data_IF_059461771398
#
_entry.id   IF_059461771398
#
_cell.length_a   1.000
_cell.length_b   1.000
_cell.length_c   1.000
_cell.angle_alpha   90.00
_cell.angle_beta   90.00
_cell.angle_gamma   90.00
#
_symmetry.space_group_name_H-M   'P 1'
#
loop_
_entity.id
_entity.type
_entity.pdbx_description
1 polymer ?
#
# COMPACT_ATOMS: atom_id res chain seq x y z
N UNK A 1 -26.66 -46.90 -13.25
CA UNK A 1 -26.49 -45.16 -13.96
C UNK A 1 -24.85 -44.74 -12.89
N UNK A 2 -24.25 -45.48 -13.33
CA UNK A 2 -22.81 -43.97 -12.56
C UNK A 2 -22.72 -42.50 -12.89
N UNK A 3 -23.22 -41.78 -11.87
CA UNK A 3 -23.53 -40.48 -12.56
C UNK A 3 -21.56 -39.95 -12.32
N UNK A 4 -20.69 -39.44 -13.48
CA UNK A 4 -20.10 -39.32 -13.33
C UNK A 4 -19.45 -37.48 -12.90
N UNK A 5 -18.76 -37.84 -11.64
CA UNK A 5 -18.65 -36.21 -11.10
C UNK A 5 -17.21 -35.73 -12.17
N UNK A 6 -17.49 -35.17 -12.85
CA UNK A 6 -16.43 -34.49 -13.78
C UNK A 6 -15.84 -33.24 -12.61
N UNK A 7 -15.12 -32.90 -11.85
CA UNK A 7 -14.21 -32.13 -10.74
C UNK A 7 -13.50 -31.26 -12.14
N UNK A 8 -14.37 -30.21 -12.62
CA UNK A 8 -13.93 -29.16 -12.98
C UNK A 8 -12.19 -28.30 -13.04
N UNK A 9 -11.42 -28.84 -13.50
CA UNK A 9 -10.42 -27.92 -12.70
C UNK A 9 -10.25 -26.43 -12.83
N UNK A 10 -10.30 -25.85 -11.97
CA UNK A 10 -9.81 -24.49 -12.49
C UNK A 10 -8.61 -24.13 -13.02
N UNK A 11 -8.81 -23.57 -14.59
CA UNK A 11 -7.54 -23.04 -14.95
C UNK A 11 -7.51 -21.88 -14.48
N UNK A 12 -5.98 -21.64 -13.64
CA UNK A 12 -5.75 -20.60 -12.59
C UNK A 12 -4.78 -19.20 -13.72
N UNK A 13 -5.98 -18.25 -14.04
CA UNK A 13 -5.99 -17.45 -14.91
C UNK A 13 -4.41 -16.69 -14.70
N UNK A 14 -3.27 -16.66 -15.25
CA UNK A 14 -2.46 -15.46 -14.71
C UNK A 14 -2.21 -14.25 -15.77
N UNK A 15 -2.80 -13.19 -14.64
CA UNK A 15 -3.26 -11.77 -15.13
C UNK A 15 -1.45 -11.25 -15.53
N UNK A 16 -1.41 -10.84 -16.71
CA UNK A 16 0.27 -10.40 -17.12
C UNK A 16 -0.19 -9.03 -16.98
N UNK A 17 0.81 -8.08 -16.15
CA UNK A 17 0.62 -6.66 -16.64
C UNK A 17 2.06 -5.85 -17.16
N UNK A 18 1.59 -5.21 -18.24
CA UNK A 18 2.47 -4.75 -19.14
C UNK A 18 3.42 -3.55 -18.19
N UNK A 19 4.42 -3.38 -17.73
CA UNK A 19 5.35 -2.41 -17.34
C UNK A 19 6.40 -2.23 -17.90
N UNK A 20 6.01 -0.69 -18.20
CA UNK A 20 7.31 -0.33 -19.09
C UNK A 20 8.41 0.35 -18.45
N UNK A 21 9.87 1.31 -18.56
CA UNK A 21 10.43 1.98 -18.22
C UNK A 21 10.73 3.17 -18.81
N UNK A 22 10.70 4.16 -18.22
CA UNK A 22 11.29 4.97 -19.71
C UNK A 22 12.45 5.75 -18.83
N UNK A 23 13.64 6.57 -19.46
CA UNK A 23 14.36 7.14 -18.97
C UNK A 23 13.72 8.77 -18.03
N UNK A 24 14.38 8.87 -17.14
CA UNK A 24 13.85 10.54 -16.54
C UNK A 24 13.60 11.28 -17.81
N UNK A 25 12.37 12.12 -17.63
CA UNK A 25 12.28 13.07 -18.67
C UNK A 25 11.93 14.29 -17.52
N UNK A 26 12.56 15.51 -18.26
CA UNK A 26 12.64 16.43 -17.44
C UNK A 26 11.59 17.25 -17.37
N UNK A 27 10.47 16.67 -18.24
CA UNK A 27 8.72 17.75 -18.19
C UNK A 27 8.46 16.70 -16.57
N UNK A 28 8.19 15.50 -16.42
CA UNK A 28 7.60 15.05 -15.09
C UNK A 28 7.48 16.47 -14.14
N UNK A 29 8.52 17.43 -13.29
CA UNK A 29 8.13 18.23 -13.06
C UNK A 29 6.91 19.19 -13.04
N UNK A 30 7.17 19.80 -14.26
CA UNK A 30 5.82 20.73 -15.01
C UNK A 30 4.12 19.42 -15.35
N UNK A 31 4.52 18.66 -15.48
CA UNK A 31 3.18 17.73 -15.47
C UNK A 31 2.66 17.68 -13.94
N UNK A 32 3.65 17.80 -13.03
CA UNK A 32 3.21 17.87 -11.98
C UNK A 32 2.15 18.22 -11.29
N UNK A 33 3.35 19.66 -11.50
CA UNK A 33 3.04 20.98 -10.87
C UNK A 33 1.44 21.30 -11.63
N UNK A 34 1.10 21.37 -13.04
CA UNK A 34 -0.35 21.15 -13.34
C UNK A 34 -1.16 20.21 -12.48
N UNK A 35 -1.32 18.83 -12.64
CA UNK A 35 -2.25 18.64 -12.44
C UNK A 35 -2.45 18.56 -10.09
N UNK A 36 -1.00 19.26 -9.70
CA UNK A 36 -1.39 19.67 -8.56
C UNK A 36 -1.85 21.13 -8.42
N UNK A 37 -1.70 22.00 -8.86
CA UNK A 37 -2.30 23.44 -9.21
C UNK A 37 -3.76 22.71 -9.17
N UNK A 38 -4.69 21.91 -10.18
CA UNK A 38 -5.69 21.39 -10.46
C UNK A 38 -6.35 20.59 -9.28
N UNK A 39 -5.55 19.67 -8.61
CA UNK A 39 -5.87 19.12 -7.40
C UNK A 39 -6.19 19.90 -6.01
N UNK A 40 -5.13 21.08 -5.75
CA UNK A 40 -5.12 21.95 -4.95
C UNK A 40 -6.55 22.99 -5.04
N UNK A 41 -7.14 23.21 -6.50
CA UNK A 41 -8.00 24.44 -6.68
C UNK A 41 -8.98 23.51 -6.39
N UNK A 42 -9.35 22.28 -6.49
CA UNK A 42 -10.59 21.08 -6.43
C UNK A 42 -10.85 21.09 -5.09
N UNK A 43 -9.56 20.53 -4.24
CA UNK A 43 -9.82 20.67 -2.82
C UNK A 43 -10.16 22.14 -1.88
N UNK A 44 -9.78 23.33 -2.17
CA UNK A 44 -9.86 24.38 -1.41
C UNK A 44 -9.70 24.30 -0.27
N UNK A 45 -10.52 24.91 0.46
CA UNK A 45 -10.20 24.92 2.40
C UNK A 45 -10.06 23.13 2.41
N UNK A 46 -10.25 22.28 2.05
CA UNK A 46 -10.00 21.14 2.60
C UNK A 46 -7.99 20.96 2.24
N UNK A 47 -7.79 21.63 1.58
CA UNK A 47 -6.43 21.37 0.84
C UNK A 47 -5.41 21.68 2.25
N UNK A 48 -4.16 20.97 2.78
CA UNK A 48 -3.02 21.55 3.62
C UNK A 48 -1.60 21.46 2.74
N UNK A 49 -1.43 20.73 1.80
CA UNK A 49 -0.01 20.54 1.30
C UNK A 49 0.01 19.62 0.19
N UNK A 50 0.28 19.74 -1.32
CA UNK A 50 1.22 18.33 -2.01
C UNK A 50 2.34 18.48 -2.45
N UNK A 51 2.50 17.02 -2.37
CA UNK A 51 3.88 16.60 -3.14
C UNK A 51 4.46 16.03 -3.89
N UNK A 52 4.96 16.06 -4.84
CA UNK A 52 5.58 15.22 -6.35
C UNK A 52 6.21 13.86 -5.08
N UNK A 53 6.03 12.54 -5.20
CA UNK A 53 6.49 11.21 -4.77
C UNK A 53 6.93 10.55 -5.87
N UNK A 54 7.55 8.90 -5.66
CA UNK A 54 7.52 8.39 -6.30
C UNK A 54 8.75 8.30 -7.13
N UNK A 55 9.14 7.32 -7.98
CA UNK A 55 10.00 7.79 -9.10
C UNK A 55 10.46 8.80 -10.17
N UNK A 56 9.00 8.93 -10.45
CA UNK A 56 9.46 10.54 -11.36
C UNK A 56 9.58 11.53 -11.33
N UNK A 57 9.75 11.88 -9.11
CA UNK A 57 9.96 12.93 -8.32
C UNK A 57 11.28 12.78 -8.22
N UNK A 58 12.33 11.79 -8.77
CA UNK A 58 14.10 11.81 -8.27
C UNK A 58 14.61 11.93 -9.73
N UNK A 59 15.23 13.01 -9.93
CA UNK A 59 16.04 13.37 -11.27
C UNK A 59 16.68 12.35 -11.47
N UNK A 60 16.79 11.73 -12.99
CA UNK A 60 17.73 10.95 -13.73
C UNK A 60 17.87 9.54 -12.97
N UNK A 61 16.20 9.65 -12.43
CA UNK A 61 15.91 7.89 -12.10
C UNK A 61 14.69 7.22 -13.24
N UNK A 62 15.26 6.47 -13.42
CA UNK A 62 14.43 5.37 -14.90
C UNK A 62 13.09 4.99 -13.99
N UNK A 63 11.83 5.53 -14.57
CA UNK A 63 10.11 5.07 -13.84
C UNK A 63 9.39 4.59 -15.04
N UNK A 64 8.12 4.21 -14.05
CA UNK A 64 7.35 4.07 -15.08
C UNK A 64 6.72 5.71 -15.43
N UNK A 65 6.64 5.77 -16.74
CA UNK A 65 6.03 6.99 -16.87
C UNK A 65 4.52 7.44 -16.24
N UNK A 66 4.50 8.15 -14.96
CA UNK A 66 3.26 8.02 -14.00
C UNK A 66 3.51 8.78 -13.06
N UNK A 67 2.45 9.96 -12.84
CA UNK A 67 3.20 10.92 -11.88
C UNK A 67 2.46 10.49 -10.21
N UNK A 68 3.28 10.32 -9.40
CA UNK A 68 2.71 9.87 -7.96
C UNK A 68 2.83 11.00 -7.22
N UNK A 69 1.18 11.03 -6.58
CA UNK A 69 1.13 12.59 -5.88
C UNK A 69 0.31 12.41 -4.38
N UNK A 70 1.54 12.95 -3.43
CA UNK A 70 0.45 13.05 -1.94
C UNK A 70 0.03 14.39 -1.57
N UNK A 71 -1.25 14.01 -1.30
CA UNK A 71 -2.13 15.42 -1.20
C UNK A 71 -2.68 15.53 0.08
N UNK A 72 -2.57 16.18 1.06
CA UNK A 72 -2.65 16.02 2.50
C UNK A 72 -3.89 17.15 2.59
N UNK A 73 -4.65 16.48 2.75
CA UNK A 73 -5.89 17.07 3.73
C UNK A 73 -6.58 17.72 4.94
N UNK A 74 -7.72 18.27 5.32
CA UNK A 74 -7.99 18.11 6.49
C UNK A 74 -8.63 17.28 6.93
N UNK A 75 -10.10 16.88 5.94
CA UNK A 75 -10.80 15.38 6.24
C UNK A 75 -11.22 14.68 4.50
N UNK A 76 -10.47 13.28 5.04
CA UNK A 76 -10.31 12.69 3.75
C UNK A 76 -11.99 12.17 2.90
N UNK A 77 -13.25 12.50 3.77
CA UNK A 77 -14.27 12.41 3.01
C UNK A 77 -14.74 13.41 2.14
N UNK A 78 -14.34 14.34 2.71
CA UNK A 78 -14.16 15.97 1.82
C UNK A 78 -13.73 15.73 0.57
N UNK A 79 -12.69 14.97 0.46
CA UNK A 79 -11.45 14.96 -0.72
C UNK A 79 -13.06 14.08 -1.86
N UNK A 80 -13.54 12.91 -1.76
CA UNK A 80 -14.06 11.65 -2.68
C UNK A 80 -14.83 12.45 -3.82
N UNK A 81 -15.83 13.60 -3.44
CA UNK A 81 -16.89 13.77 -4.38
C UNK A 81 -15.97 14.81 -5.55
N UNK A 82 -15.56 15.80 -4.85
CA UNK A 82 -14.19 16.73 -5.21
C UNK A 82 -13.37 16.72 -6.28
N UNK A 83 -12.26 15.31 -5.44
CA UNK A 83 -11.39 14.65 -6.83
C UNK A 83 -12.46 13.84 -7.98
N UNK A 84 -13.10 13.40 -7.63
CA UNK A 84 -14.02 12.60 -8.71
C UNK A 84 -14.62 13.57 -9.63
N UNK A 85 -15.38 15.17 -9.45
CA UNK A 85 -15.36 15.99 -10.63
C UNK A 85 -14.58 15.99 -11.40
N UNK A 86 -12.94 15.93 -10.80
CA UNK A 86 -11.96 16.54 -11.63
C UNK A 86 -11.27 15.16 -12.56
N UNK A 87 -11.92 14.28 -12.56
CA UNK A 87 -12.31 13.12 -13.47
C UNK A 87 -11.14 11.85 -12.45
N UNK A 88 -10.84 12.34 -11.11
CA UNK A 88 -9.89 11.17 -10.59
C UNK A 88 -11.00 10.00 -9.54
N UNK A 89 -10.66 8.36 -10.47
CA UNK A 89 -11.42 7.52 -9.60
C UNK A 89 -10.84 6.78 -7.96
N UNK A 90 -11.83 7.07 -7.45
CA UNK A 90 -11.79 6.80 -5.88
C UNK A 90 -11.94 4.88 -5.85
N UNK A 91 -10.34 5.07 -5.21
CA UNK A 91 -9.98 3.23 -5.00
C UNK A 91 -10.49 3.24 -3.40
N UNK A 92 -10.64 3.22 -2.83
CA UNK A 92 -10.78 2.84 -1.13
C UNK A 92 -9.30 3.67 -0.59
N UNK A 93 -9.33 2.60 0.38
CA UNK A 93 -7.64 2.65 1.25
C UNK A 93 -6.37 2.17 0.52
N UNK A 94 -7.26 1.02 -0.04
CA UNK A 94 -5.96 -0.07 -0.91
C UNK A 94 -4.66 -0.58 -0.27
N UNK A 95 -5.32 -0.95 0.89
CA UNK A 95 -4.28 -1.55 1.96
C UNK A 95 -3.73 -1.24 3.45
N UNK A 96 -3.62 0.61 3.02
CA UNK A 96 -2.99 1.61 3.82
C UNK A 96 -4.37 2.22 4.87
N UNK A 97 -4.73 1.55 6.07
CA UNK A 97 -5.31 2.49 6.86
C UNK A 97 -5.39 3.61 7.00
N UNK A 98 -6.23 4.80 6.89
CA UNK A 98 -6.46 6.20 6.70
C UNK A 98 -5.94 6.85 5.64
N UNK A 99 -5.61 6.34 4.62
CA UNK A 99 -5.26 7.15 3.52
C UNK A 99 -6.53 6.61 2.01
N UNK A 100 -6.85 7.77 1.49
CA UNK A 100 -7.42 7.50 0.20
C UNK A 100 -6.88 7.66 -1.18
N UNK A 101 -6.82 6.34 -1.54
CA UNK A 101 -6.30 6.54 -3.44
C UNK A 101 -7.18 6.59 -4.17
N UNK A 102 -6.57 7.41 -5.02
CA UNK A 102 -7.02 7.63 -6.51
C UNK A 102 -6.05 7.44 -7.56
N UNK A 103 -6.79 7.14 -8.68
CA UNK A 103 -6.36 6.76 -10.08
C UNK A 103 -6.83 7.91 -10.70
N UNK A 104 -6.31 8.39 -11.97
CA UNK A 104 -6.28 9.22 -13.63
C UNK A 104 -5.98 8.28 -14.16
N UNK A 105 -6.65 8.10 -15.47
CA UNK A 105 -5.71 7.42 -16.63
C UNK A 105 -5.78 8.05 -17.69
N UNK A 106 -4.66 8.72 -18.49
CA UNK A 106 -4.53 9.97 -19.62
C UNK A 106 -5.00 11.06 -19.38
N UNK A 107 -4.26 11.10 -17.24
CA UNK A 107 -4.79 12.03 -16.76
C UNK A 107 -4.03 13.08 -16.78
N UNK A 108 -3.57 14.19 -18.18
CA UNK A 108 -2.52 15.19 -18.25
C UNK A 108 -3.04 15.24 -19.70
N UNK A 109 -4.10 16.05 -19.74
CA UNK A 109 -4.30 16.07 -21.34
C UNK A 109 -3.30 17.91 -21.80
N UNK A 110 -2.32 17.61 -22.33
CA UNK A 110 -1.65 19.23 -23.38
C UNK A 110 -1.04 18.37 -24.17
N UNK A 111 -0.90 19.10 -25.29
CA UNK A 111 -0.43 18.67 -26.25
C UNK A 111 1.13 18.92 -26.69
N UNK A 112 1.85 17.87 -25.36
CA UNK A 112 3.01 17.62 -25.30
C UNK A 112 3.67 16.34 -24.77
N UNK A 113 3.56 15.22 -25.55
CA UNK A 113 3.63 13.85 -25.28
C UNK A 113 3.29 12.97 -25.08
N UNK A 114 1.95 12.97 -25.01
CA UNK A 114 0.96 12.06 -24.35
C UNK A 114 0.21 11.70 -22.92
N UNK A 115 -0.54 10.79 -22.97
CA UNK A 115 -1.43 10.04 -21.63
C UNK A 115 -0.64 9.66 -20.57
N UNK A 116 -0.23 10.53 -19.33
CA UNK A 116 0.44 10.22 -18.24
C UNK A 116 -0.51 9.87 -17.45
N UNK A 117 -0.60 8.33 -17.01
CA UNK A 117 -1.44 8.40 -15.92
C UNK A 117 -0.72 8.91 -14.37
N UNK A 118 -1.92 9.34 -13.73
CA UNK A 118 -1.90 9.85 -12.03
C UNK A 118 -1.81 8.95 -11.11
N UNK A 119 -1.25 9.07 -10.19
CA UNK A 119 -1.37 8.04 -8.95
C UNK A 119 -1.79 9.05 -8.06
N UNK A 120 -2.53 9.41 -6.97
CA UNK A 120 -3.02 10.56 -5.90
C UNK A 120 -3.22 9.65 -4.69
N UNK A 121 -2.49 10.00 -3.68
CA UNK A 121 -2.27 9.06 -2.38
C UNK A 121 -2.97 10.49 -1.56
N UNK A 122 -4.28 10.90 -0.95
CA UNK A 122 -4.78 11.87 0.02
C UNK A 122 -4.64 10.48 1.50
N UNK A 123 -4.08 11.84 2.13
CA UNK A 123 -4.02 11.57 3.70
C UNK A 123 -4.30 12.49 4.33
N UNK A 124 -5.39 12.66 5.70
CA UNK A 124 -4.72 13.56 6.82
C UNK A 124 -3.55 14.33 7.33
N UNK A 125 -3.41 15.28 8.07
CA UNK A 125 -2.49 15.38 8.50
C UNK A 125 -1.33 15.00 9.52
N UNK A 126 -0.11 14.35 9.86
CA UNK A 126 0.21 13.83 10.59
C UNK A 126 0.71 12.17 9.85
N UNK A 127 -0.50 11.89 9.03
CA UNK A 127 -0.10 10.32 8.55
C UNK A 127 1.21 10.09 8.30
N UNK A 128 1.57 8.86 9.16
CA UNK A 128 3.33 8.58 8.99
C UNK A 128 3.95 8.31 7.46
N UNK A 129 2.93 8.00 6.64
CA UNK A 129 3.17 7.53 5.37
C UNK A 129 3.32 8.70 4.28
N UNK A 130 3.41 10.39 4.81
CA UNK A 130 3.68 11.17 4.21
C UNK A 130 4.92 11.77 4.12
N UNK A 131 5.45 11.08 5.90
CA UNK A 131 6.95 10.97 5.83
C UNK A 131 7.75 10.09 5.54
N UNK A 132 7.53 9.28 5.23
CA UNK A 132 7.77 7.49 4.60
C UNK A 132 8.27 7.86 3.22
N UNK A 133 7.14 8.69 2.24
CA UNK A 133 7.58 8.60 1.16
C UNK A 133 8.17 10.35 0.79
N UNK A 134 7.99 10.89 1.88
CA UNK A 134 9.33 12.22 1.90
C UNK A 134 10.74 11.94 1.63
N UNK A 135 10.95 10.98 2.63
CA UNK A 135 12.15 10.39 3.01
C UNK A 135 12.69 9.49 2.11
N UNK A 136 12.01 8.63 1.81
CA UNK A 136 12.40 7.58 0.77
C UNK A 136 12.82 8.36 -0.68
N UNK A 137 11.97 9.98 -1.23
CA UNK A 137 12.30 10.83 -2.45
C UNK A 137 13.16 11.29 -2.06
N UNK A 138 13.21 12.03 -0.86
CA UNK A 138 14.86 12.54 -0.45
C UNK A 138 16.08 12.00 -0.62
N UNK A 139 15.81 11.12 0.05
CA UNK A 139 17.27 10.11 0.18
C UNK A 139 17.86 10.53 -1.42
N UNK A 140 16.91 9.55 -1.84
CA UNK A 140 17.07 9.01 -3.42
C UNK A 140 17.89 10.18 -4.31
N UNK A 141 17.36 11.36 -4.02
CA UNK A 141 17.74 12.97 -4.53
C UNK A 141 19.20 13.36 -4.36
N UNK A 142 19.49 13.07 -2.95
CA UNK A 142 20.78 13.27 -2.43
C UNK A 142 21.75 12.59 -2.15
N UNK A 143 21.38 10.74 -2.64
CA UNK A 143 22.43 9.99 -2.54
C UNK A 143 22.41 9.31 -3.67
N UNK A 144 23.28 9.53 -5.20
CA UNK A 144 23.45 9.40 -6.82
C UNK A 144 23.55 7.63 -6.70
N UNK A 145 24.40 7.20 -5.71
CA UNK A 145 24.56 5.14 -5.51
C UNK A 145 23.53 4.72 -4.95
N UNK A 146 22.68 5.35 -3.86
CA UNK A 146 21.16 4.59 -3.94
C UNK A 146 19.87 4.10 -5.13
N UNK A 147 20.38 5.74 -5.96
CA UNK A 147 19.30 6.07 -6.93
C UNK A 147 19.61 4.81 -7.90
N UNK A 148 21.09 5.21 -8.48
CA UNK A 148 21.48 4.56 -9.50
C UNK A 148 21.11 2.62 -9.15
N UNK A 149 21.70 2.25 -7.59
CA UNK A 149 21.18 0.99 -7.30
C UNK A 149 19.82 0.83 -7.58
N UNK A 150 18.97 1.43 -7.17
CA UNK A 150 17.44 1.39 -7.21
C UNK A 150 17.06 1.37 -8.97
N UNK A 151 17.56 1.90 -9.53
CA UNK A 151 17.42 1.82 -11.40
C UNK A 151 17.84 0.72 -11.84
N UNK A 152 19.05 0.36 -11.30
CA UNK A 152 19.31 -1.06 -11.74
C UNK A 152 18.79 -2.42 -11.30
N UNK A 153 18.22 -1.87 -9.86
CA UNK A 153 17.18 -2.98 -9.53
C UNK A 153 15.88 -3.21 -10.55
N UNK A 154 15.22 -1.74 -10.62
CA UNK A 154 13.99 -2.09 -11.47
C UNK A 154 14.58 -2.40 -13.09
N UNK A 155 15.30 -2.42 -13.53
CA UNK A 155 15.84 -2.49 -14.75
C UNK A 155 16.14 -3.96 -14.60
N UNK A 156 16.98 -4.62 -13.66
CA UNK A 156 17.05 -6.53 -13.19
C UNK A 156 15.32 -7.05 -13.28
N UNK A 157 14.41 -6.52 -12.28
CA UNK A 157 13.17 -7.12 -12.20
C UNK A 157 12.16 -7.12 -13.85
N UNK A 158 12.53 -6.19 -14.40
CA UNK A 158 11.70 -6.29 -15.58
C UNK A 158 12.33 -7.45 -16.83
N UNK A 159 13.86 -8.09 -16.29
CA UNK A 159 14.16 -9.19 -17.32
C UNK A 159 13.20 -10.50 -16.56
N UNK A 160 13.05 -10.54 -15.66
CA UNK A 160 11.86 -11.62 -15.15
C UNK A 160 10.79 -11.73 -15.53
N UNK A 161 10.45 -12.95 -16.35
CA UNK A 161 8.82 -12.44 -16.32
C UNK A 161 7.62 -12.78 -15.64
N UNK A 162 8.59 -13.13 -14.48
CA UNK A 162 7.62 -13.12 -12.79
C UNK A 162 6.97 -11.97 -12.81
N UNK A 163 8.17 -10.96 -13.04
CA UNK A 163 7.83 -9.30 -12.41
C UNK A 163 6.44 -9.20 -12.68
N UNK A 164 5.71 -9.08 -14.09
CA UNK A 164 4.83 -8.95 -14.26
C UNK A 164 3.52 -9.46 -14.32
N UNK A 165 3.67 -10.95 -13.52
CA UNK A 165 2.71 -11.13 -12.96
C UNK A 165 1.96 -10.26 -11.86
N UNK A 166 0.35 -10.96 -11.79
CA UNK A 166 -0.35 -10.22 -10.89
C UNK A 166 -1.04 -11.72 -10.14
N UNK A 167 -0.49 -12.78 -9.83
CA UNK A 167 -1.03 -14.12 -9.41
C UNK A 167 -1.96 -13.70 -8.12
N UNK A 168 -3.11 -12.82 -8.27
CA UNK A 168 -4.36 -12.80 -7.28
C UNK A 168 -4.24 -12.13 -6.41
N UNK A 169 -3.00 -10.77 -6.81
CA UNK A 169 -2.69 -10.21 -5.46
C UNK A 169 -3.12 -8.58 -6.24
N UNK A 170 -3.35 -8.06 -4.80
CA UNK A 170 -3.13 -6.54 -5.10
C UNK A 170 -2.14 -5.81 -6.37
N UNK A 171 -1.08 -6.05 -5.83
CA UNK A 171 0.30 -5.80 -6.50
C UNK A 171 0.91 -6.46 -7.27
N UNK A 172 1.50 -6.27 -8.31
CA UNK A 172 2.21 -7.22 -9.20
C UNK A 172 3.74 -7.38 -8.65
N UNK A 173 4.55 -8.43 -8.90
CA UNK A 173 5.72 -8.96 -8.09
C UNK A 173 6.76 -7.94 -8.12
N UNK A 174 6.98 -7.08 -9.51
CA UNK A 174 7.57 -5.78 -9.71
C UNK A 174 7.33 -4.73 -8.37
N UNK A 175 6.67 -4.57 -7.31
CA UNK A 175 6.13 -3.90 -7.03
C UNK A 175 6.72 -4.21 -5.91
N UNK A 176 6.64 -5.30 -5.44
CA UNK A 176 6.26 -6.30 -4.11
C UNK A 176 7.79 -6.25 -3.73
N UNK A 177 8.76 -6.65 -4.54
CA UNK A 177 10.57 -7.28 -5.25
C UNK A 177 11.20 -5.90 -4.79
N UNK A 178 10.76 -4.88 -4.95
CA UNK A 178 11.32 -3.35 -4.65
C UNK A 178 10.93 -3.30 -2.94
N UNK A 179 10.79 -4.18 -2.04
CA UNK A 179 10.08 -3.79 -0.74
C UNK A 179 11.42 -3.97 0.31
N UNK A 180 12.47 -4.90 -0.32
CA UNK A 180 13.67 -5.03 1.01
C UNK A 180 14.12 -3.45 0.47
N UNK A 181 14.74 -3.50 -0.60
CA UNK A 181 15.53 -2.23 -1.07
C UNK A 181 14.94 -0.49 -0.41
N UNK A 182 13.48 -0.56 -0.48
CA UNK A 182 12.71 0.61 0.25
C UNK A 182 12.99 0.58 1.38
N UNK A 183 12.93 -1.06 2.16
CA UNK A 183 12.66 -0.84 3.98
C UNK A 183 14.68 -0.26 4.14
N UNK A 184 15.27 -1.05 3.31
CA UNK A 184 16.82 -0.68 3.40
C UNK A 184 17.33 1.08 3.36
N UNK A 185 16.31 1.71 2.27
CA UNK A 185 16.63 3.30 2.25
C UNK A 185 16.02 4.17 3.41
N UNK A 186 14.68 4.02 3.53
CA UNK A 186 14.23 4.38 4.98
C UNK A 186 14.87 4.05 6.01
N UNK A 187 15.62 3.07 6.41
CA UNK A 187 16.18 2.49 7.70
C UNK A 187 17.68 3.81 7.62
N UNK A 188 18.33 3.87 6.22
CA UNK A 188 19.64 4.63 6.23
C UNK A 188 18.96 6.19 6.27
N UNK A 189 17.61 6.31 6.05
CA UNK A 189 17.19 8.04 5.96
C UNK A 189 16.85 8.02 7.18
N UNK A 190 16.52 7.29 8.32
CA UNK A 190 16.02 7.15 9.65
C UNK A 190 15.14 7.48 9.76
N UNK A 191 13.63 6.70 9.28
CA UNK A 191 12.61 6.72 9.17
C UNK A 191 11.98 5.70 10.51
N UNK A 192 11.37 6.43 11.16
CA UNK A 192 11.24 6.02 12.74
C UNK A 192 9.51 5.95 13.22
N UNK A 193 9.01 6.70 12.33
CA UNK A 193 7.62 6.82 12.65
C UNK A 193 6.69 5.30 12.72
N UNK A 194 5.62 4.96 13.56
CA UNK A 194 4.75 3.85 13.78
C UNK A 194 3.36 3.86 12.72
N UNK A 195 3.32 2.91 11.97
CA UNK A 195 2.20 2.90 11.62
C UNK A 195 1.47 1.31 11.59
N UNK A 196 0.57 1.50 11.18
CA UNK A 196 -0.45 -0.21 10.68
C UNK A 196 -0.42 -0.04 9.34
N UNK A 197 -0.50 -1.32 9.27
CA UNK A 197 -0.72 -1.82 7.67
C UNK A 197 -1.54 -2.99 7.75
N UNK A 198 -2.69 -3.07 6.59
CA UNK A 198 -3.43 -4.12 6.74
C UNK A 198 -2.54 -5.48 6.05
N UNK A 199 -2.28 -6.28 6.38
CA UNK A 199 -1.03 -7.88 5.96
C UNK A 199 -1.84 -7.93 4.58
N UNK A 200 -0.95 -7.39 3.23
CA UNK A 200 -1.54 -7.89 1.95
C UNK A 200 -0.17 -8.76 1.25
N UNK A 201 0.42 -8.73 1.77
CA UNK A 201 2.14 -9.03 1.41
C UNK A 201 2.33 -10.55 1.88
N UNK A 202 3.46 -11.33 1.60
CA UNK A 202 3.60 -12.02 1.65
C UNK A 202 4.89 -11.55 3.20
N UNK A 203 5.23 -10.39 3.07
CA UNK A 203 6.11 -9.62 4.26
C UNK A 203 5.23 -9.72 5.40
N UNK A 204 4.52 -9.03 5.38
CA UNK A 204 3.79 -9.17 6.67
C UNK A 204 2.46 -10.39 7.23
N UNK A 205 2.08 -11.16 6.12
CA UNK A 205 1.38 -12.70 6.57
C UNK A 205 3.13 -13.43 7.08
N UNK A 206 4.41 -13.32 6.58
CA UNK A 206 5.30 -14.01 7.05
C UNK A 206 5.43 -14.13 8.71
N UNK A 207 5.45 -12.68 8.68
CA UNK A 207 5.48 -11.69 10.31
C UNK A 207 4.69 -12.02 11.13
N UNK A 208 3.00 -12.22 10.48
CA UNK A 208 1.99 -12.33 11.20
C UNK A 208 2.11 -13.91 11.58
N UNK A 209 2.84 -14.75 10.92
CA UNK A 209 2.99 -16.61 11.34
C UNK A 209 3.92 -16.10 11.87
N UNK A 210 5.10 -15.70 12.02
CA UNK A 210 6.36 -16.35 12.82
C UNK A 210 6.21 -15.61 14.16
N UNK A 211 4.79 -14.29 14.68
CA UNK A 211 4.93 -14.11 15.59
C UNK A 211 3.58 -14.54 16.54
N UNK A 212 2.65 -15.13 15.66
CA UNK A 212 1.67 -16.01 16.32
C UNK A 212 2.51 -17.56 16.73
N UNK A 213 3.49 -18.34 15.88
CA UNK A 213 3.89 -19.63 16.06
C UNK A 213 4.58 -18.99 17.49
N UNK A 214 5.53 -17.70 17.70
CA UNK A 214 6.40 -17.49 19.00
C UNK A 214 5.35 -17.89 20.03
N UNK A 215 4.00 -16.73 20.68
CA UNK A 215 3.44 -17.09 21.21
C UNK A 215 2.86 -17.58 21.60
N UNK A 216 2.14 -18.49 20.52
CA UNK A 216 1.11 -19.57 20.79
C UNK A 216 1.43 -20.93 19.78
N UNK A 217 2.13 -21.60 21.03
CA UNK A 217 3.08 -22.49 21.06
C UNK A 217 2.19 -24.04 20.50
N UNK A 218 0.50 -24.57 20.29
CA UNK A 218 0.07 -25.09 19.75
C UNK A 218 -1.12 -25.22 18.99
N UNK A 219 -0.66 -24.17 18.22
CA UNK A 219 -1.75 -24.22 16.68
C UNK A 219 -1.16 -25.11 15.80
N UNK A 220 -2.58 -26.57 16.30
CA UNK A 220 -2.31 -27.38 14.91
C UNK A 220 -2.18 -27.12 13.44
N UNK A 221 -2.14 -27.93 12.76
CA UNK A 221 -1.44 -27.47 11.05
C UNK A 221 -3.00 -27.04 10.43
N UNK A 222 -4.22 -27.91 10.85
CA UNK A 222 -5.84 -27.71 10.51
C UNK A 222 -6.41 -26.79 11.23
N UNK A 223 -5.88 -25.76 12.07
CA UNK A 223 -6.52 -24.57 12.71
C UNK A 223 -7.58 -23.84 11.44
N UNK A 224 -8.66 -23.38 11.28
CA UNK A 224 -9.47 -23.07 10.44
C UNK A 224 -8.96 -21.61 10.47
N UNK A 225 -8.57 -21.22 11.28
CA UNK A 225 -7.64 -19.76 11.42
C UNK A 225 -6.30 -19.69 10.66
N UNK A 226 -5.73 -20.75 9.52
CA UNK A 226 -4.98 -20.77 8.77
C UNK A 226 -4.29 -19.75 8.11
N UNK A 227 -3.52 -18.77 8.54
CA UNK A 227 -3.38 -17.56 7.90
C UNK A 227 -2.59 -17.81 6.72
N UNK A 228 -2.52 -18.94 6.03
CA UNK A 228 -2.33 -18.89 4.85
C UNK A 228 -3.70 -18.86 3.77
N UNK A 229 -4.59 -19.22 4.36
CA UNK A 229 -6.41 -19.19 3.67
C UNK A 229 -6.74 -17.76 3.94
N UNK A 230 -6.27 -17.22 5.05
CA UNK A 230 -6.36 -15.68 4.91
C UNK A 230 -5.32 -14.52 4.51
N UNK A 231 -4.30 -15.28 4.07
CA UNK A 231 -2.86 -14.87 3.17
C UNK A 231 -3.64 -14.62 1.37
N UNK A 232 -4.10 -16.13 1.16
CA UNK A 232 -4.58 -16.04 -0.15
C UNK A 232 -6.09 -15.00 -0.33
N UNK A 233 -7.14 -14.74 0.50
CA UNK A 233 -7.90 -14.11 0.40
C UNK A 233 -7.76 -12.74 0.45
N UNK A 234 -6.58 -12.55 1.20
CA UNK A 234 -6.20 -11.02 1.44
C UNK A 234 -5.55 -10.24 -0.05
N UNK A 235 -4.81 -11.27 -0.64
CA UNK A 235 -4.34 -10.77 -1.88
C UNK A 235 -5.99 -10.83 -2.66
N UNK A 236 -6.80 -11.32 -2.98
CA UNK A 236 -7.78 -11.75 -3.83
C UNK A 236 -8.29 -10.22 -4.02
N UNK A 237 -8.66 -10.26 -2.14
CA UNK A 237 -9.65 -8.74 -1.97
C UNK A 237 -9.75 -7.99 -2.29
N UNK A 238 -11.26 -7.04 -2.67
CA UNK A 238 -11.19 -5.68 -3.06
C UNK A 238 -10.46 -5.09 -2.38
N UNK A 239 -9.85 -3.59 -3.19
CA UNK A 239 -9.45 -2.54 -2.08
C UNK A 239 -10.52 -1.32 -1.54
N UNK A 240 -12.12 -1.41 -2.13
CA UNK A 240 -13.07 -0.78 -1.48
C UNK A 240 -13.61 -1.56 -0.06
N UNK A 241 -13.57 -0.79 1.05
CA UNK A 241 -13.66 -1.22 2.59
C UNK A 241 -14.51 -2.22 2.55
N UNK A 242 -15.74 -1.92 1.91
CA UNK A 242 -17.28 -2.27 2.26
C UNK A 242 -17.07 -3.57 1.36
N UNK A 243 -16.75 -3.65 0.00
CA UNK A 243 -16.67 -5.07 -0.77
C UNK A 243 -15.51 -5.82 -0.44
N UNK A 244 -14.30 -5.25 0.21
CA UNK A 244 -13.62 -6.38 1.36
C UNK A 244 -13.62 -6.80 2.14
N UNK A 245 -14.19 -6.62 3.37
CA UNK A 245 -15.14 -6.47 4.18
C UNK A 245 -15.58 -8.14 3.58
N UNK A 246 -17.15 -7.73 3.32
CA UNK A 246 -17.77 -8.43 2.41
C UNK A 246 -17.19 -9.79 2.06
N UNK A 247 -15.95 -9.66 1.41
CA UNK A 247 -14.92 -10.47 1.30
C UNK A 247 -13.89 -11.57 2.15
N UNK A 248 -13.68 -10.81 2.88
CA UNK A 248 -12.73 -11.37 3.94
C UNK A 248 -13.51 -11.76 5.37
N UNK A 249 -14.64 -12.10 5.09
CA UNK A 249 -15.40 -13.15 6.21
C UNK A 249 -15.48 -11.99 7.73
N UNK A 250 -15.23 -10.73 7.20
CA UNK A 250 -15.27 -10.02 8.53
C UNK A 250 -14.26 -9.53 8.98
N UNK A 251 -13.06 -10.42 8.56
CA UNK A 251 -12.12 -10.47 9.93
C UNK A 251 -10.59 -9.42 8.81
N UNK A 252 -9.73 -8.85 9.91
CA UNK A 252 -8.84 -7.61 9.64
C UNK A 252 -7.42 -8.39 10.34
N UNK A 253 -6.77 -8.19 9.53
CA UNK A 253 -5.26 -8.58 10.01
C UNK A 253 -3.99 -7.27 9.87
N UNK A 254 -3.47 -7.10 10.73
CA UNK A 254 -3.07 -5.64 10.92
C UNK A 254 -1.68 -5.95 11.52
N UNK A 255 -0.68 -5.75 10.46
CA UNK A 255 0.69 -5.60 11.12
C UNK A 255 1.44 -4.45 11.93
N UNK A 256 2.13 -3.66 13.02
CA UNK A 256 2.45 -2.74 13.26
C UNK A 256 4.32 -2.72 13.41
N UNK A 257 4.46 -1.37 12.35
CA UNK A 257 5.70 -1.26 11.83
C UNK A 257 6.37 0.13 12.81
N UNK A 258 7.56 -0.17 13.03
CA UNK A 258 8.06 1.18 13.72
C UNK A 258 9.23 1.16 12.64
N UNK A 259 9.48 2.42 12.39
CA UNK A 259 10.06 2.30 10.88
C UNK A 259 9.86 1.53 9.91
N UNK A 260 10.64 0.86 9.29
CA UNK A 260 10.87 -0.34 8.42
C UNK A 260 10.44 -1.74 8.78
N UNK A 261 10.39 -1.67 10.28
CA UNK A 261 10.44 -3.10 10.67
C UNK A 261 8.69 -3.49 11.01
N UNK A 262 8.46 -4.49 11.10
CA UNK A 262 7.34 -5.13 11.52
C UNK A 262 7.76 -5.48 12.98
N UNK A 263 6.78 -5.16 14.42
CA UNK A 263 7.17 -5.18 15.76
C UNK A 263 6.13 -5.64 16.27
N UNK A 264 4.56 -5.87 15.58
CA UNK A 264 3.04 -5.96 16.00
C UNK A 264 2.60 -6.78 15.20
N UNK A 265 1.74 -7.52 15.47
CA UNK A 265 0.32 -8.32 14.86
C UNK A 265 -0.67 -8.28 15.46
N UNK A 266 -1.97 -7.81 15.22
CA UNK A 266 -3.21 -8.08 15.53
C UNK A 266 -4.19 -8.68 14.57
N UNK A 267 -5.30 -9.59 14.42
CA UNK A 267 -6.55 -10.01 14.42
C UNK A 267 -7.74 -9.19 14.46
N UNK A 268 -8.26 -8.20 14.21
CA UNK A 268 -9.47 -8.35 14.39
C UNK A 268 -10.86 -9.05 13.62
N UNK A 269 -11.91 -8.72 14.21
CA UNK A 269 -13.21 -9.21 13.93
C UNK A 269 -13.88 -7.90 14.04
N UNK A 270 -14.87 -7.94 12.69
CA UNK A 270 -15.42 -6.56 12.54
C UNK A 270 -17.00 -6.95 12.16
N UNK A 271 -17.81 -7.40 12.74
CA UNK A 271 -18.60 -8.14 12.41
C UNK A 271 -19.92 -6.79 12.68
N UNK A 272 -20.37 -6.68 11.23
CA UNK A 272 -21.82 -5.16 10.35
C UNK A 272 -22.01 -5.05 11.69
N UNK A 273 -22.71 -4.89 12.14
CA UNK A 273 -24.02 -4.61 13.31
C UNK A 273 -23.64 -4.77 14.23
N UNK A 274 -22.30 -5.42 14.49
CA UNK A 274 -22.00 -6.20 16.30
C UNK A 274 -21.07 -5.08 16.37
N UNK A 275 -20.42 -5.82 17.95
CA UNK A 275 -18.94 -4.75 18.84
C UNK A 275 -18.17 -5.71 17.71
N UNK A 276 -17.24 -5.03 17.52
CA UNK A 276 -16.06 -5.25 17.15
C UNK A 276 -14.71 -5.72 18.11
N UNK A 277 -14.50 -7.18 17.61
CA UNK A 277 -13.58 -8.02 18.42
C UNK A 277 -12.13 -7.96 17.98
N UNK A 278 -11.25 -7.65 19.14
CA UNK A 278 -9.67 -7.74 19.06
C UNK A 278 -9.66 -9.23 19.16
N UNK A 279 -9.51 -10.26 18.54
CA UNK A 279 -9.09 -11.60 18.80
C UNK A 279 -7.64 -11.96 19.25
N UNK A 280 -6.93 -10.83 18.68
CA UNK A 280 -5.05 -11.15 19.07
C UNK A 280 -4.27 -10.11 18.76
N UNK A 281 -3.54 -10.05 19.75
CA UNK A 281 -2.73 -8.39 19.59
C UNK A 281 -1.74 -9.34 20.12
N UNK A 282 -0.45 -8.84 19.75
CA UNK A 282 0.96 -9.09 19.85
C UNK A 282 1.86 -8.23 19.40
N UNK A 283 2.39 -7.71 20.66
CA UNK A 283 3.77 -7.05 20.37
C UNK A 283 5.07 -7.78 20.39
N UNK A 284 6.02 -7.55 19.59
CA UNK A 284 7.55 -8.44 19.70
C UNK A 284 8.27 -8.42 20.93
N UNK A 285 8.47 -9.12 21.44
CA UNK A 285 9.24 -9.27 23.01
C UNK A 285 10.42 -8.10 23.07
N UNK A 286 11.04 -8.35 22.01
CA UNK A 286 12.05 -6.86 22.20
C UNK A 286 12.12 -5.42 22.23
N UNK A 287 10.08 -5.19 21.94
CA UNK A 287 9.92 -4.11 21.85
C UNK A 287 8.96 -3.55 22.81
N UNK A 288 8.85 -4.98 24.12
CA UNK A 288 8.08 -4.25 25.33
C UNK A 288 8.31 -3.93 26.39
N UNK A 289 7.37 -2.77 26.77
CA UNK A 289 7.61 -1.83 27.74
C UNK A 289 8.15 -0.14 27.12
N UNK A 290 8.26 -0.48 25.72
CA UNK A 290 8.77 0.92 24.96
C UNK A 290 7.46 1.62 24.32
N UNK A 291 6.22 1.53 24.92
CA UNK A 291 5.02 2.25 24.95
C UNK A 291 4.27 2.03 23.36
N UNK A 292 4.99 0.92 23.03
CA UNK A 292 3.90 0.27 21.92
C UNK A 292 2.82 -0.56 21.68
N UNK A 293 2.83 -0.78 22.76
CA UNK A 293 1.04 -1.66 23.36
C UNK A 293 -0.32 -0.15 23.21
N UNK A 294 0.29 0.65 23.75
CA UNK A 294 -0.96 1.61 24.06
C UNK A 294 -1.01 2.12 22.71
N UNK A 295 0.13 2.59 21.76
CA UNK A 295 0.38 2.89 20.73
C UNK A 295 -0.49 1.79 19.68
N UNK A 296 -0.55 1.11 19.83
CA UNK A 296 -0.86 0.32 18.95
C UNK A 296 -2.29 -0.30 18.80
N UNK A 297 -2.55 -0.51 20.15
CA UNK A 297 -4.03 0.07 20.73
C UNK A 297 -4.99 1.52 20.20
N UNK A 298 -4.10 2.39 20.66
CA UNK A 298 -4.94 3.57 19.89
C UNK A 298 -5.05 3.59 18.19
N UNK A 299 -4.21 2.97 17.62
CA UNK A 299 -4.29 2.97 16.07
C UNK A 299 -5.42 1.95 15.85
N UNK A 300 -5.49 0.49 16.03
CA UNK A 300 -6.54 -0.05 15.98
C UNK A 300 -7.94 0.66 16.56
N UNK A 301 -8.07 1.54 17.29
CA UNK A 301 -9.54 1.93 17.39
C UNK A 301 -9.21 2.94 16.65
N UNK A 302 -8.35 3.87 16.46
CA UNK A 302 -8.69 5.06 15.50
C UNK A 302 -9.56 4.02 13.92
N UNK A 303 -8.33 2.56 13.49
CA UNK A 303 -8.90 2.18 12.01
C UNK A 303 -10.48 1.52 12.58
N UNK A 304 -10.51 0.69 13.62
CA UNK A 304 -12.39 0.78 14.42
C UNK A 304 -13.56 1.75 13.56
N UNK A 305 -12.88 2.95 14.07
CA UNK A 305 -13.89 3.66 14.28
C UNK A 305 -13.86 4.48 12.40
N UNK A 306 -12.77 3.80 11.75
CA UNK A 306 -13.11 4.48 10.53
C UNK A 306 -13.86 3.17 9.47
N UNK A 307 -14.27 2.25 9.85
CA UNK A 307 -14.33 1.01 9.64
C UNK A 307 -15.78 0.75 9.02
#
# INVERSE_FOLDING_TARGET
>A
MKINSQKSSKQTHKYIKHIELAPYNPDWPKLYESEAARIKQALGDNYIAIHHVGSTSVPSLIAKPKIDIIAVVVDLQRSIKTLEQIGAEYRGEYNIPGRYFFRKRGGIDVNLHGDIDVNLHIYEKDHPEIELNLMFRDYLRTHPAARDQYALLKQKLLQDKSSFEKNHRTFTEYTMRKGDFIREILKDAGFSSVRIIRCSDQTEWSAAKKLRKQYFTNIKSNDPNDLESCYLNAQNAPSAPAARRAFMDEDEHLALYKGPEIIGYSHIHLPGNNKPVIRILIIDENHHGQGFEEKFLTLIREFIIAS
#
